data_IF_710821368230
#
_entry.id   IF_710821368230
#
_cell.length_a   1.000
_cell.length_b   1.000
_cell.length_c   1.000
_cell.angle_alpha   90.00
_cell.angle_beta   90.00
_cell.angle_gamma   90.00
#
_symmetry.space_group_name_H-M   'P 1'
#
loop_
_entity.id
_entity.type
_entity.pdbx_description
1 polymer ?
#
# COMPACT_ATOMS: atom_id res chain seq x y z
N UNK A 1 32.45 2.03 -14.46
CA UNK A 1 31.08 2.36 -14.18
C UNK A 1 30.15 3.14 -14.56
N UNK A 2 28.88 3.23 -15.56
CA UNK A 2 27.93 3.62 -16.06
C UNK A 2 26.55 3.74 -15.64
N UNK A 3 25.71 4.89 -15.76
CA UNK A 3 24.44 4.74 -15.19
C UNK A 3 23.63 3.53 -16.28
N UNK A 4 24.28 3.49 -17.39
CA UNK A 4 23.25 2.50 -18.44
C UNK A 4 23.58 0.79 -17.87
N UNK A 5 24.61 0.67 -17.47
CA UNK A 5 25.20 -0.58 -17.35
C UNK A 5 24.46 -0.89 -15.82
N UNK A 6 23.77 0.35 -14.69
CA UNK A 6 23.26 -0.07 -13.45
C UNK A 6 21.52 -0.10 -13.85
N UNK A 7 21.63 0.16 -15.09
CA UNK A 7 19.89 0.04 -15.54
C UNK A 7 20.07 -1.04 -15.95
N UNK A 8 20.65 -1.47 -16.90
CA UNK A 8 20.71 -3.05 -17.44
C UNK A 8 20.56 -4.40 -16.13
N UNK A 9 21.49 -4.05 -15.24
CA UNK A 9 21.68 -4.50 -13.89
C UNK A 9 19.92 -4.43 -13.48
N UNK A 10 19.78 -3.45 -13.34
CA UNK A 10 18.25 -3.21 -12.34
C UNK A 10 17.22 -4.29 -13.79
N UNK A 11 17.19 -3.82 -14.78
CA UNK A 11 16.25 -4.60 -15.72
C UNK A 11 16.55 -6.22 -15.73
N UNK A 12 17.69 -6.98 -15.60
CA UNK A 12 17.66 -8.12 -15.12
C UNK A 12 17.48 -8.52 -14.31
N UNK A 13 17.61 -7.77 -12.54
CA UNK A 13 17.01 -8.30 -11.57
C UNK A 13 15.53 -8.20 -11.79
N UNK A 14 14.97 -7.21 -12.12
CA UNK A 14 13.65 -6.83 -12.29
C UNK A 14 12.42 -7.59 -13.34
N UNK A 15 12.87 -8.27 -14.05
CA UNK A 15 13.12 -9.57 -14.91
C UNK A 15 13.07 -10.91 -14.77
N UNK A 16 13.27 -11.37 -13.26
CA UNK A 16 13.47 -12.28 -12.57
C UNK A 16 14.69 -13.11 -13.32
N UNK A 17 15.76 -12.06 -13.22
CA UNK A 17 17.51 -12.46 -13.84
C UNK A 17 17.23 -13.31 -15.27
N UNK A 18 16.54 -13.20 -16.22
CA UNK A 18 15.91 -13.41 -17.71
C UNK A 18 16.47 -12.30 -18.32
N UNK A 19 17.69 -12.17 -18.87
CA UNK A 19 18.49 -11.22 -19.74
C UNK A 19 17.75 -11.19 -21.20
N UNK A 20 17.34 -12.35 -21.77
CA UNK A 20 16.39 -11.87 -22.94
C UNK A 20 15.33 -11.11 -22.62
N UNK A 21 14.26 -11.17 -21.83
CA UNK A 21 12.88 -10.87 -21.37
C UNK A 21 13.74 -9.06 -20.92
N UNK A 22 14.81 -9.23 -20.20
CA UNK A 22 15.08 -7.80 -20.02
C UNK A 22 15.75 -6.81 -21.26
N UNK A 23 16.49 -7.58 -22.16
CA UNK A 23 17.15 -6.97 -23.50
C UNK A 23 15.28 -6.36 -24.37
N UNK A 24 14.45 -7.08 -24.07
CA UNK A 24 12.96 -6.83 -24.74
C UNK A 24 12.35 -5.78 -24.21
N UNK A 25 12.28 -5.46 -22.96
CA UNK A 25 11.70 -4.22 -22.12
C UNK A 25 12.83 -2.99 -22.17
N UNK A 26 14.36 -2.94 -22.43
CA UNK A 26 15.05 -2.39 -23.09
C UNK A 26 15.38 -1.96 -23.88
N UNK A 27 14.58 -2.49 -25.18
CA UNK A 27 14.93 -2.21 -26.20
C UNK A 27 16.51 -2.24 -26.81
N UNK A 28 17.24 -3.44 -26.65
CA UNK A 28 18.27 -3.76 -26.87
C UNK A 28 18.62 -5.28 -27.22
N UNK A 29 19.83 -5.53 -26.82
CA UNK A 29 19.92 -7.00 -27.52
C UNK A 29 20.73 -7.43 -26.20
N UNK A 30 20.30 -8.85 -26.23
CA UNK A 30 20.50 -9.89 -25.05
C UNK A 30 22.64 -10.30 -25.09
N UNK A 31 22.94 -9.95 -26.12
CA UNK A 31 24.57 -9.60 -26.17
C UNK A 31 24.94 -9.03 -25.31
N UNK A 32 24.52 -8.06 -25.62
CA UNK A 32 24.48 -6.38 -25.43
C UNK A 32 24.56 -6.24 -23.79
N UNK A 33 23.31 -6.40 -23.18
CA UNK A 33 23.16 -6.65 -21.48
C UNK A 33 24.20 -7.27 -21.14
N UNK A 34 24.31 -8.22 -21.26
CA UNK A 34 25.17 -9.66 -21.03
C UNK A 34 26.71 -9.46 -21.37
N UNK A 35 27.10 -8.38 -21.99
CA UNK A 35 28.41 -7.89 -22.12
C UNK A 35 29.02 -6.98 -21.00
N UNK A 36 27.65 -5.82 -21.00
CA UNK A 36 27.74 -4.96 -20.02
C UNK A 36 27.79 -5.19 -18.92
N UNK A 37 26.90 -6.41 -18.33
CA UNK A 37 27.27 -6.98 -16.62
C UNK A 37 28.30 -7.49 -16.34
N UNK A 38 29.21 -7.95 -17.41
CA UNK A 38 30.14 -9.07 -16.96
C UNK A 38 31.59 -7.61 -17.23
N UNK A 39 31.01 -6.14 -17.72
CA UNK A 39 32.10 -5.46 -17.54
C UNK A 39 31.94 -4.83 -16.18
N UNK A 40 30.66 -4.37 -15.80
CA UNK A 40 30.49 -3.89 -14.38
C UNK A 40 31.01 -4.93 -13.43
N UNK A 41 30.65 -5.98 -13.32
CA UNK A 41 31.53 -7.22 -12.61
C UNK A 41 33.04 -6.62 -12.44
N UNK A 42 33.73 -7.01 -13.76
CA UNK A 42 34.75 -6.62 -13.61
C UNK A 42 35.30 -5.15 -13.54
N UNK A 43 34.72 -4.03 -13.52
CA UNK A 43 35.11 -2.96 -12.89
C UNK A 43 34.93 -2.48 -11.38
N UNK A 44 33.82 -2.97 -10.98
CA UNK A 44 33.68 -3.44 -9.57
C UNK A 44 34.70 -4.19 -8.94
N UNK A 45 34.86 -5.27 -9.11
CA UNK A 45 36.00 -6.28 -8.71
C UNK A 45 35.37 -7.60 -8.32
N UNK A 46 33.96 -7.51 -8.04
CA UNK A 46 32.78 -8.34 -7.52
C UNK A 46 32.01 -9.33 -8.60
N UNK A 47 31.63 -10.52 -8.21
CA UNK A 47 30.46 -11.50 -9.06
C UNK A 47 28.83 -10.61 -8.17
N UNK A 48 28.29 -9.94 -8.85
CA UNK A 48 26.91 -9.88 -8.81
C UNK A 48 25.85 -10.84 -8.64
N UNK A 49 26.33 -11.92 -9.79
CA UNK A 49 25.09 -12.82 -10.23
C UNK A 49 26.04 -14.43 -9.95
N UNK A 50 25.52 -15.70 -9.31
CA UNK A 50 25.79 -16.58 -9.21
C UNK A 50 24.69 -17.31 -10.82
N UNK A 51 26.08 -17.64 -11.26
CA UNK A 51 25.74 -18.44 -12.79
C UNK A 51 25.93 -20.10 -12.93
N UNK A 52 24.78 -20.78 -13.59
CA UNK A 52 25.01 -22.04 -14.05
C UNK A 52 25.32 -22.12 -15.47
N UNK A 53 26.10 -22.34 -15.98
CA UNK A 53 26.30 -22.69 -17.59
C UNK A 53 26.39 -20.29 -17.79
N UNK A 54 25.02 -20.61 -18.99
CA UNK A 54 25.16 -19.26 -19.29
C UNK A 54 24.06 -18.58 -19.16
N UNK A 55 23.40 -18.89 -17.53
CA UNK A 55 21.81 -18.84 -17.17
C UNK A 55 22.44 -18.01 -15.78
N UNK A 56 21.87 -17.17 -15.52
CA UNK A 56 21.84 -16.56 -14.13
C UNK A 56 21.17 -17.00 -13.38
N UNK A 57 21.36 -17.56 -11.62
CA UNK A 57 20.58 -18.37 -11.28
C UNK A 57 19.84 -17.80 -9.98
N UNK A 58 20.95 -16.53 -9.05
CA UNK A 58 20.59 -15.85 -8.25
C UNK A 58 21.59 -15.13 -8.16
N UNK A 59 21.05 -13.10 -7.50
CA UNK A 59 22.32 -12.78 -6.44
C UNK A 59 23.39 -13.13 -5.40
N UNK A 60 24.47 -12.72 -5.67
CA UNK A 60 25.20 -13.19 -4.47
C UNK A 60 24.95 -12.41 -3.38
N UNK A 61 25.61 -12.45 -2.45
CA UNK A 61 25.44 -11.72 -1.30
C UNK A 61 25.55 -10.17 -1.46
N UNK A 62 26.88 -10.03 -2.19
CA UNK A 62 27.52 -8.47 -2.63
C UNK A 62 26.71 -7.85 -3.74
N UNK A 63 25.84 -9.00 -4.48
CA UNK A 63 25.00 -8.43 -5.87
C UNK A 63 24.07 -8.14 -5.38
N UNK A 64 23.57 -8.53 -4.12
CA UNK A 64 22.32 -7.60 -3.02
C UNK A 64 22.66 -6.22 -3.00
N UNK A 65 23.65 -6.37 -2.30
CA UNK A 65 23.90 -4.93 -2.08
C UNK A 65 24.07 -3.98 -2.63
N UNK A 66 25.16 -4.35 -4.39
CA UNK A 66 24.82 -3.07 -5.33
C UNK A 66 23.44 -2.96 -5.91
N UNK A 67 23.17 -3.95 -5.97
CA UNK A 67 21.19 -3.69 -6.64
C UNK A 67 20.91 -2.70 -5.20
N UNK A 68 20.68 -2.52 -4.51
CA UNK A 68 19.77 -1.73 -3.52
C UNK A 68 20.89 -0.75 -3.97
N UNK A 69 22.18 -0.42 -4.05
CA UNK A 69 22.69 0.88 -4.44
C UNK A 69 22.85 1.73 -5.65
N UNK A 70 22.90 0.46 -6.70
CA UNK A 70 22.36 0.80 -7.72
C UNK A 70 20.55 1.39 -7.96
N UNK A 71 19.71 0.91 -7.61
CA UNK A 71 18.43 1.39 -7.10
C UNK A 71 18.54 2.81 -6.29
N UNK A 72 19.24 3.12 -5.60
CA UNK A 72 19.45 4.31 -4.89
C UNK A 72 20.17 5.74 -5.97
N UNK A 73 21.01 5.40 -6.44
CA UNK A 73 22.02 6.02 -8.02
C UNK A 73 20.68 6.38 -8.81
N UNK A 74 20.06 5.15 -9.00
CA UNK A 74 18.73 5.70 -10.17
C UNK A 74 18.02 6.63 -10.17
N UNK A 75 17.28 6.35 -9.21
CA UNK A 75 16.67 7.34 -8.19
C UNK A 75 16.99 8.53 -7.91
N UNK A 76 18.27 8.72 -7.58
CA UNK A 76 19.34 10.26 -7.74
C UNK A 76 19.31 10.86 -8.81
N UNK A 77 19.51 9.94 -9.83
CA UNK A 77 19.28 10.66 -11.04
C UNK A 77 17.62 10.74 -11.61
N UNK A 78 16.95 10.63 -11.17
CA UNK A 78 15.61 10.94 -11.92
C UNK A 78 14.90 11.87 -10.42
N UNK A 79 15.08 12.18 -9.40
CA UNK A 79 15.13 13.33 -8.78
C UNK A 79 15.77 14.59 -9.08
N UNK A 80 16.99 14.61 -9.86
CA UNK A 80 17.67 15.51 -10.89
C UNK A 80 17.12 15.98 -12.03
N UNK A 81 16.39 14.98 -12.68
CA UNK A 81 16.00 14.91 -13.62
C UNK A 81 14.03 16.07 -13.63
N UNK A 82 13.20 15.40 -12.29
CA UNK A 82 12.02 16.18 -11.74
C UNK A 82 12.43 17.24 -11.45
N UNK A 83 13.69 17.50 -11.12
CA UNK A 83 13.94 19.09 -9.93
C UNK A 83 13.78 19.80 -11.68
N UNK A 84 14.92 19.38 -12.31
CA UNK A 84 14.67 20.23 -13.74
C UNK A 84 13.43 20.27 -14.37
N UNK A 85 12.72 19.43 -14.33
CA UNK A 85 11.47 19.71 -15.45
C UNK A 85 10.87 20.79 -14.01
N UNK A 86 10.33 20.52 -12.64
CA UNK A 86 9.94 21.85 -12.06
C UNK A 86 9.94 23.12 -11.93
N UNK A 87 11.90 23.43 -12.01
CA UNK A 87 11.97 24.72 -12.73
C UNK A 87 11.53 25.09 -13.57
N UNK A 88 11.51 24.53 -14.81
CA UNK A 88 10.54 24.80 -16.05
C UNK A 88 9.01 24.81 -16.16
N UNK A 89 8.33 25.01 -14.74
CA UNK A 89 6.92 25.17 -14.98
C UNK A 89 6.38 23.96 -15.84
N UNK A 90 6.91 23.14 -16.29
CA UNK A 90 6.19 21.94 -17.01
C UNK A 90 5.61 21.15 -15.61
N UNK A 91 4.21 21.55 -15.53
CA UNK A 91 3.23 20.66 -15.18
C UNK A 91 2.86 19.11 -15.05
N UNK A 92 3.71 18.68 -15.99
CA UNK A 92 3.38 17.35 -16.60
C UNK A 92 4.37 16.09 -15.96
N UNK A 93 3.48 15.07 -15.29
CA UNK A 93 5.13 13.75 -15.50
C UNK A 93 3.68 12.54 -14.96
N UNK A 94 4.51 11.58 -14.11
CA UNK A 94 3.22 10.19 -13.62
C UNK A 94 3.29 10.42 -12.43
N UNK A 95 2.04 10.29 -11.87
CA UNK A 95 1.57 10.15 -10.33
C UNK A 95 1.22 8.37 -10.44
N UNK A 96 2.27 7.16 -9.74
CA UNK A 96 2.34 6.34 -9.54
C UNK A 96 1.77 5.48 -8.38
N UNK A 97 0.48 5.43 -7.42
CA UNK A 97 -0.19 4.92 -6.28
C UNK A 97 -0.12 3.48 -6.43
N UNK A 98 0.81 2.94 -5.40
CA UNK A 98 0.37 1.49 -5.24
C UNK A 98 -1.10 1.38 -3.79
N UNK A 99 -2.20 1.10 -3.63
CA UNK A 99 -2.87 0.47 -2.73
C UNK A 99 -3.55 -0.79 -2.45
N UNK A 100 -4.18 -1.20 -1.41
CA UNK A 100 -5.39 -2.02 -1.33
C UNK A 100 -6.62 -2.00 -1.93
N UNK A 101 -7.16 -2.74 -2.52
CA UNK A 101 -8.22 -2.73 -3.44
C UNK A 101 -9.78 -1.95 -2.51
N UNK A 102 -9.58 -1.75 -1.21
CA UNK A 102 -10.63 -1.33 -0.82
C UNK A 102 -10.30 0.59 -0.67
N UNK A 103 -9.11 1.00 -0.67
CA UNK A 103 -8.60 1.98 -1.07
C UNK A 103 -8.74 2.85 -2.64
N UNK A 104 -8.61 1.98 -3.03
CA UNK A 104 -8.37 2.10 -4.53
C UNK A 104 -9.97 2.62 -5.19
N UNK A 105 -10.88 1.88 -4.33
CA UNK A 105 -12.37 1.94 -4.68
C UNK A 105 -13.09 2.66 -4.20
N UNK A 106 -12.69 3.14 -2.49
CA UNK A 106 -13.79 3.62 -1.57
C UNK A 106 -13.30 5.31 -0.91
N UNK A 107 -11.79 5.17 -1.59
CA UNK A 107 -11.39 6.27 -1.01
C UNK A 107 -10.55 7.22 -2.28
N UNK A 108 -10.01 6.69 -3.04
CA UNK A 108 -9.05 7.83 -3.70
C UNK A 108 -9.91 8.07 -4.68
N UNK A 109 -11.32 7.51 -5.32
CA UNK A 109 -11.81 8.08 -6.44
C UNK A 109 -11.93 9.18 -6.42
N UNK A 110 -12.73 9.96 -5.00
CA UNK A 110 -12.93 11.47 -4.91
C UNK A 110 -11.43 12.55 -4.87
N UNK A 111 -10.66 11.44 -4.18
CA UNK A 111 -9.24 11.93 -4.10
C UNK A 111 -8.62 12.37 -5.64
N UNK A 112 -8.28 12.12 -6.53
CA UNK A 112 -7.91 11.57 -7.73
C UNK A 112 -8.79 12.35 -8.44
N UNK A 113 -10.05 12.80 -8.60
CA UNK A 113 -11.13 13.57 -9.30
C UNK A 113 -10.57 14.67 -9.04
N UNK A 114 -10.78 15.38 -8.16
CA UNK A 114 -10.20 16.51 -7.73
C UNK A 114 -8.54 16.87 -7.94
N UNK A 115 -7.52 15.93 -7.93
CA UNK A 115 -6.25 16.00 -8.26
C UNK A 115 -6.32 16.04 -9.70
N UNK A 116 -6.78 15.47 -10.40
CA UNK A 116 -7.00 15.24 -12.11
C UNK A 116 -7.75 16.96 -12.62
N UNK A 117 -8.80 17.57 -11.81
CA UNK A 117 -9.21 19.38 -12.24
C UNK A 117 -7.93 19.86 -11.78
N UNK A 118 -7.08 19.61 -11.32
CA UNK A 118 -5.82 20.59 -10.84
C UNK A 118 -4.86 20.47 -11.50
N UNK A 119 -4.45 19.24 -12.00
CA UNK A 119 -2.99 18.34 -12.92
C UNK A 119 -3.33 17.71 -13.93
N UNK A 120 -4.39 18.28 -14.91
CA UNK A 120 -4.86 17.25 -16.10
C UNK A 120 -4.01 16.60 -16.85
N UNK A 121 -3.01 17.37 -16.84
CA UNK A 121 -1.38 16.67 -17.78
C UNK A 121 -0.73 15.91 -16.64
N UNK A 122 -1.04 15.39 -15.32
CA UNK A 122 -0.20 14.35 -14.44
C UNK A 122 -1.01 12.89 -14.68
N UNK A 123 -0.26 12.18 -15.68
CA UNK A 123 -0.58 10.77 -15.65
C UNK A 123 -0.97 10.43 -14.25
N UNK A 124 -1.98 9.03 -14.33
CA UNK A 124 -2.34 8.58 -12.90
C UNK A 124 -2.10 7.06 -13.15
N UNK A 125 -1.16 6.34 -12.64
CA UNK A 125 -1.19 5.19 -12.26
C UNK A 125 -1.30 4.44 -11.35
N UNK A 126 -2.72 3.65 -11.04
CA UNK A 126 -2.83 2.89 -9.72
C UNK A 126 -2.56 1.39 -10.10
N UNK A 127 -2.06 0.82 -8.88
CA UNK A 127 -1.47 -0.13 -8.90
C UNK A 127 -2.06 -1.02 -7.35
N UNK A 128 -2.85 -2.15 -8.06
CA UNK A 128 -4.00 -2.46 -6.33
C UNK A 128 -3.01 -4.41 -6.41
N UNK A 129 -2.99 -4.14 -4.73
CA UNK A 129 -1.99 -5.27 -4.16
C UNK A 129 -2.25 -5.84 -3.35
N UNK A 130 -1.78 -6.96 -2.18
CA UNK A 130 -1.60 -6.70 -1.11
C UNK A 130 -0.39 -6.33 -0.62
N UNK A 131 -0.30 -5.97 1.00
CA UNK A 131 0.98 -5.23 1.72
C UNK A 131 1.93 -5.74 1.08
N UNK A 132 2.12 -7.10 0.52
CA UNK A 132 3.42 -7.41 0.47
C UNK A 132 4.02 -6.88 -0.72
N UNK A 133 2.93 -7.19 -2.10
CA UNK A 133 2.86 -6.68 -3.03
C UNK A 133 3.10 -5.60 -3.45
N UNK A 134 2.76 -4.26 -2.69
CA UNK A 134 2.52 -3.25 -2.59
C UNK A 134 3.92 -2.82 -1.95
N UNK A 135 4.70 -3.59 -1.25
CA UNK A 135 5.66 -3.26 -0.33
C UNK A 135 7.12 -3.67 -1.73
N UNK A 136 6.69 -4.80 -2.00
CA UNK A 136 7.67 -5.38 -3.45
C UNK A 136 7.75 -4.22 -4.76
N UNK A 137 6.62 -3.53 -5.15
CA UNK A 137 6.54 -2.33 -6.03
C UNK A 137 7.48 -0.78 -5.34
N UNK A 138 7.48 -1.07 -4.35
CA UNK A 138 7.87 0.30 -3.43
C UNK A 138 9.74 -0.07 -3.59
N UNK A 139 9.49 -1.12 -3.33
CA UNK A 139 11.08 -1.69 -3.48
C UNK A 139 11.77 -1.94 -4.37
N UNK A 140 11.13 -1.86 -5.54
CA UNK A 140 11.70 -1.85 -7.10
C UNK A 140 11.21 -0.57 -7.31
N UNK A 141 10.99 0.63 -6.72
CA UNK A 141 11.13 2.16 -7.40
C UNK A 141 9.81 1.85 -8.84
N UNK A 142 9.05 1.49 -8.86
CA UNK A 142 7.66 1.13 -9.57
C UNK A 142 6.83 2.11 -9.20
N UNK A 143 6.60 2.60 -8.05
CA UNK A 143 5.11 3.51 -7.39
C UNK A 143 6.18 5.01 -6.50
N UNK A 144 5.47 5.89 -6.70
CA UNK A 144 5.75 6.98 -6.13
C UNK A 144 5.47 7.21 -4.82
N UNK A 145 4.40 6.83 -4.36
CA UNK A 145 3.41 6.44 -3.09
C UNK A 145 2.89 4.76 -2.85
N UNK A 146 2.62 4.49 -1.47
CA UNK A 146 1.93 3.66 -1.29
C UNK A 146 1.28 3.79 -0.16
N UNK A 147 -0.16 3.54 -0.33
CA UNK A 147 -1.04 3.82 0.80
C UNK A 147 -1.66 2.21 1.36
N UNK A 148 -1.41 2.24 2.36
CA UNK A 148 -1.60 0.75 3.18
C UNK A 148 -1.84 0.92 4.99
N UNK A 149 -2.64 0.04 4.91
CA UNK A 149 -2.62 -0.41 6.49
C UNK A 149 -2.53 -1.53 7.03
N UNK A 150 -2.23 -1.37 8.70
CA UNK A 150 -1.40 -2.13 9.67
C UNK A 150 0.13 -2.40 8.38
N UNK A 151 0.63 -3.81 8.63
CA UNK A 151 1.90 -3.99 8.54
C UNK A 151 2.71 -2.97 8.15
N UNK A 152 3.31 -2.07 9.06
CA UNK A 152 3.86 -0.83 9.19
C UNK A 152 5.44 -1.67 8.49
N UNK A 153 5.85 -2.92 9.27
CA UNK A 153 7.13 -3.09 9.37
C UNK A 153 7.80 -3.69 7.48
N UNK A 154 6.95 -3.97 6.95
CA UNK A 154 6.92 -4.49 5.46
C UNK A 154 7.87 -3.06 4.37
N UNK A 155 7.25 -1.89 5.02
CA UNK A 155 7.99 -0.56 4.76
C UNK A 155 8.84 -0.02 5.52
N UNK A 156 10.33 -0.59 5.84
CA UNK A 156 11.45 -0.14 6.31
C UNK A 156 12.08 1.30 6.08
N UNK A 157 11.82 1.50 4.47
CA UNK A 157 12.85 2.48 3.82
C UNK A 157 11.37 3.75 3.68
N UNK A 158 10.70 3.76 3.68
CA UNK A 158 9.86 4.82 3.81
C UNK A 158 9.34 5.60 4.54
N UNK A 159 9.12 6.88 4.43
CA UNK A 159 8.25 8.06 5.07
C UNK A 159 6.80 7.51 5.13
N UNK A 160 6.27 7.08 6.38
CA UNK A 160 4.87 6.91 6.57
C UNK A 160 4.21 8.08 7.25
N UNK A 161 2.96 8.43 6.45
CA UNK A 161 1.85 9.42 7.33
C UNK A 161 1.14 8.71 7.73
N UNK A 162 0.87 8.92 8.58
CA UNK A 162 -0.51 8.33 9.07
C UNK A 162 -1.90 9.94 9.04
N UNK A 163 -2.97 9.06 8.11
CA UNK A 163 -4.02 9.75 7.31
C UNK A 163 -5.17 9.86 8.30
N UNK A 164 -5.48 8.59 8.57
CA UNK A 164 -6.60 8.86 9.13
C UNK A 164 -7.00 7.30 9.52
N UNK A 165 -7.52 7.35 10.79
CA UNK A 165 -7.69 6.12 11.68
C UNK A 165 -9.40 5.70 10.71
N UNK A 166 -10.07 4.30 11.44
CA UNK A 166 -10.77 3.76 10.79
C UNK A 166 -10.97 2.30 12.36
N UNK A 167 -12.20 1.95 12.48
CA UNK A 167 -12.73 0.94 13.53
C UNK A 167 -13.32 -0.18 11.88
N UNK A 168 -13.50 -1.48 12.42
CA UNK A 168 -14.11 -2.21 11.44
C UNK A 168 -15.68 -2.16 11.69
N UNK A 169 -16.31 -2.79 10.81
CA UNK A 169 -17.74 -3.00 11.30
C UNK A 169 -18.03 -4.22 10.84
N UNK A 170 -19.21 -4.99 11.00
CA UNK A 170 -19.89 -6.44 11.07
C UNK A 170 -21.08 -6.30 10.37
N UNK A 171 -21.07 -7.05 8.93
CA UNK A 171 -21.94 -7.00 8.36
C UNK A 171 -22.97 -8.29 8.57
N UNK A 172 -24.20 -8.27 8.26
CA UNK A 172 -24.85 -9.26 7.96
C UNK A 172 -26.34 -9.05 7.31
N UNK A 173 -26.48 -10.36 7.13
CA UNK A 173 -28.12 -10.25 6.36
C UNK A 173 -29.07 -9.49 7.55
N UNK A 174 -30.64 -9.02 6.72
CA UNK A 174 -31.11 -8.03 7.67
C UNK A 174 -32.00 -9.24 8.28
N UNK A 175 -32.15 -10.46 8.25
CA UNK A 175 -32.95 -11.11 9.14
C UNK A 175 -31.41 -12.29 10.10
N UNK A 176 -30.59 -11.74 10.13
CA UNK A 176 -29.20 -12.60 10.93
C UNK A 176 -29.98 -12.09 12.38
N UNK A 177 -29.45 -13.05 13.27
CA UNK A 177 -29.66 -13.00 14.83
C UNK A 177 -29.10 -11.80 15.42
N UNK A 178 -27.34 -11.38 14.98
CA UNK A 178 -26.91 -10.30 15.23
C UNK A 178 -27.57 -9.08 14.72
N UNK A 179 -28.59 -9.17 13.86
CA UNK A 179 -28.85 -7.74 13.06
C UNK A 179 -30.09 -7.16 14.29
N UNK A 180 -31.15 -8.18 14.84
CA UNK A 180 -32.21 -7.44 15.63
C UNK A 180 -31.70 -7.81 16.87
N UNK A 181 -30.20 -7.69 17.16
CA UNK A 181 -30.12 -7.77 18.73
C UNK A 181 -29.37 -6.58 19.66
N UNK A 182 -30.76 -5.76 20.41
CA UNK A 182 -30.44 -4.70 20.92
C UNK A 182 -29.42 -4.41 21.84
N UNK A 183 -28.50 -6.03 21.99
CA UNK A 183 -27.30 -6.26 23.25
C UNK A 183 -26.01 -5.69 22.39
N UNK A 184 -25.01 -5.40 22.80
CA UNK A 184 -23.63 -5.04 22.48
C UNK A 184 -22.85 -6.12 22.00
N UNK A 185 -22.42 -5.65 21.08
CA UNK A 185 -21.84 -6.78 20.18
C UNK A 185 -20.37 -7.20 20.84
N UNK A 186 -20.00 -8.63 21.04
CA UNK A 186 -18.93 -8.81 21.61
C UNK A 186 -18.02 -10.01 20.97
N UNK A 187 -17.05 -9.92 20.76
CA UNK A 187 -15.72 -11.35 20.17
C UNK A 187 -16.49 -12.76 20.40
N UNK A 188 -16.98 -12.65 21.32
CA UNK A 188 -17.52 -14.08 22.06
C UNK A 188 -18.52 -14.29 20.95
N UNK A 189 -19.55 -13.39 21.11
CA UNK A 189 -20.80 -13.63 20.12
C UNK A 189 -20.59 -14.10 18.60
N UNK A 190 -19.44 -12.62 18.20
CA UNK A 190 -19.06 -13.28 16.77
C UNK A 190 -18.03 -14.41 16.33
N UNK A 191 -17.64 -15.06 17.40
CA UNK A 191 -17.12 -16.30 17.54
C UNK A 191 -17.68 -17.37 17.20
N UNK A 192 -19.18 -17.44 17.66
CA UNK A 192 -20.03 -18.17 17.47
C UNK A 192 -20.67 -18.30 15.85
N UNK A 193 -20.46 -17.53 15.39
CA UNK A 193 -20.63 -17.37 13.37
C UNK A 193 -19.77 -17.85 12.90
N UNK A 194 -19.91 -18.51 11.90
CA UNK A 194 -19.13 -18.26 10.86
C UNK A 194 -18.71 -16.81 10.29
N UNK A 195 -17.40 -16.28 10.05
CA UNK A 195 -16.72 -15.13 9.59
C UNK A 195 -16.17 -15.06 8.16
N UNK A 196 -16.53 -14.01 7.37
CA UNK A 196 -16.24 -13.75 6.25
C UNK A 196 -15.42 -12.63 6.50
N UNK A 197 -14.09 -12.64 6.18
CA UNK A 197 -13.39 -11.24 6.31
C UNK A 197 -12.33 -11.49 4.77
N UNK A 198 -11.56 -10.15 5.59
CA UNK A 198 -10.31 -10.01 4.52
C UNK A 198 -9.07 -11.23 4.26
N UNK A 199 -8.25 -11.67 3.22
CA UNK A 199 -7.10 -12.49 3.09
C UNK A 199 -6.14 -11.85 4.15
N UNK A 200 -5.98 -10.83 4.64
CA UNK A 200 -4.70 -10.76 5.29
C UNK A 200 -5.01 -10.48 7.23
N UNK A 201 -6.63 -10.67 6.89
CA UNK A 201 -7.08 -11.02 8.39
C UNK A 201 -6.91 -12.41 8.99
N UNK A 202 -6.66 -13.28 8.20
CA UNK A 202 -6.33 -14.59 8.19
C UNK A 202 -4.46 -14.81 8.80
N UNK A 203 -3.78 -13.52 8.85
CA UNK A 203 -2.46 -14.02 8.95
C UNK A 203 -2.45 -14.05 11.09
N UNK A 204 -1.45 -14.69 11.34
CA UNK A 204 -1.73 -14.72 12.69
C UNK A 204 -1.24 -13.56 13.63
N UNK A 205 -0.70 -12.51 12.53
CA UNK A 205 -0.28 -11.16 13.14
C UNK A 205 -1.10 -9.96 13.16
N UNK A 206 -1.83 -10.21 12.04
CA UNK A 206 -3.31 -9.70 11.78
C UNK A 206 -3.71 -8.83 13.21
N UNK A 207 -4.22 -8.16 13.48
CA UNK A 207 -4.81 -7.34 14.79
C UNK A 207 -6.54 -7.81 14.69
N UNK A 208 -6.86 -8.37 13.94
CA UNK A 208 -7.95 -8.88 13.64
C UNK A 208 -8.34 -10.24 14.69
N UNK A 209 -6.93 -11.29 14.04
CA UNK A 209 -6.82 -12.38 15.14
C UNK A 209 -6.34 -12.46 16.25
N UNK A 210 -5.34 -11.58 16.57
CA UNK A 210 -5.00 -10.63 17.63
C UNK A 210 -6.17 -10.73 18.90
N UNK A 211 -7.23 -10.03 18.06
CA UNK A 211 -8.09 -9.69 19.50
C UNK A 211 -8.79 -10.76 19.87
N UNK A 212 -9.32 -11.91 19.49
CA UNK A 212 -10.21 -12.98 19.50
C UNK A 212 -9.09 -13.87 20.31
N UNK A 213 -8.11 -13.86 19.94
CA UNK A 213 -6.62 -14.11 21.10
C UNK A 213 -6.22 -13.95 22.18
N UNK A 214 -6.35 -13.01 22.34
CA UNK A 214 -6.51 -11.73 23.76
C UNK A 214 -7.55 -12.29 24.72
N UNK A 215 -8.77 -12.44 23.81
CA UNK A 215 -9.81 -13.10 24.94
C UNK A 215 -9.92 -14.69 24.48
N UNK A 216 -9.03 -15.56 24.46
CA UNK A 216 -8.72 -16.90 24.04
C UNK A 216 -9.89 -17.85 23.54
N UNK A 217 -10.36 -16.56 22.53
CA UNK A 217 -11.54 -17.32 21.44
C UNK A 217 -10.91 -17.52 19.80
N UNK A 218 -11.17 -18.70 19.27
CA UNK A 218 -10.97 -18.68 18.19
C UNK A 218 -12.18 -18.65 16.78
N UNK A 219 -12.20 -17.99 16.08
CA UNK A 219 -13.08 -17.19 15.05
C UNK A 219 -13.12 -18.29 14.14
N UNK A 220 -13.84 -18.75 14.11
CA UNK A 220 -14.43 -19.54 12.71
C UNK A 220 -14.73 -18.84 11.01
N UNK A 221 -13.16 -18.58 10.50
CA UNK A 221 -13.07 -17.79 9.38
C UNK A 221 -13.56 -19.04 8.00
N UNK A 222 -14.56 -18.84 7.26
CA UNK A 222 -15.04 -20.02 6.33
C UNK A 222 -14.83 -19.41 5.47
N UNK A 223 -14.55 -18.02 5.03
CA UNK A 223 -14.20 -17.28 3.87
C UNK A 223 -13.49 -15.92 3.68
N UNK A 224 -12.46 -15.96 2.73
CA UNK A 224 -11.58 -14.59 2.74
C UNK A 224 -11.50 -14.13 1.22
N UNK A 225 -11.80 -12.76 1.20
CA UNK A 225 -11.11 -12.43 -0.33
C UNK A 225 -10.57 -11.14 0.03
N UNK A 226 -10.16 -10.52 -1.22
CA UNK A 226 -8.99 -9.13 -1.44
C UNK A 226 -9.93 -8.40 -1.44
N UNK A 227 -11.03 -8.29 -1.57
CA UNK A 227 -11.72 -6.83 -1.85
C UNK A 227 -13.62 -7.16 -0.64
N UNK A 228 -14.15 -6.19 -0.60
CA UNK A 228 -15.48 -5.72 0.38
C UNK A 228 -16.55 -6.12 -0.64
N UNK A 229 -16.30 -6.31 -1.78
CA UNK A 229 -17.60 -6.33 -2.60
C UNK A 229 -17.69 -7.58 -2.88
N UNK A 230 -16.70 -8.58 -2.82
CA UNK A 230 -16.82 -10.23 -2.65
C UNK A 230 -17.08 -10.35 -1.19
N UNK A 231 -16.38 -10.02 -0.17
CA UNK A 231 -16.86 -10.32 1.06
C UNK A 231 -18.57 -9.85 1.34
N UNK A 232 -19.03 -8.29 0.99
CA UNK A 232 -20.76 -8.16 1.01
C UNK A 232 -21.56 -9.29 0.22
N UNK A 233 -21.30 -9.76 -0.93
CA UNK A 233 -21.61 -10.66 -1.64
C UNK A 233 -22.11 -11.51 -1.26
N UNK A 234 -21.15 -12.41 -0.27
CA UNK A 234 -21.34 -13.50 0.52
C UNK A 234 -21.85 -13.52 1.62
N UNK A 235 -21.90 -12.12 2.03
CA UNK A 235 -22.78 -12.14 3.50
C UNK A 235 -23.74 -12.00 2.87
N UNK A 236 -24.29 -11.53 1.45
CA UNK A 236 -25.47 -11.52 1.39
C UNK A 236 -26.14 -13.14 0.84
N UNK A 237 -25.80 -13.49 0.79
CA UNK A 237 -26.12 -15.39 0.53
C UNK A 237 -25.75 -15.58 1.30
N UNK A 238 -25.60 -15.32 2.54
CA UNK A 238 -25.75 -16.16 4.04
C UNK A 238 -24.39 -17.09 4.64
N UNK A 239 -23.39 -16.93 3.81
CA UNK A 239 -22.50 -17.41 3.92
C UNK A 239 -21.56 -17.23 5.30
N UNK A 240 -22.00 -16.22 5.85
CA UNK A 240 -21.73 -16.04 7.69
C UNK A 240 -21.60 -14.55 7.67
N UNK A 241 -21.06 -14.24 8.90
CA UNK A 241 -20.95 -12.57 9.11
C UNK A 241 -19.56 -11.92 8.53
N UNK A 242 -19.62 -10.62 7.63
CA UNK A 242 -18.82 -9.88 7.35
C UNK A 242 -18.56 -9.12 8.00
N UNK A 243 -17.01 -8.95 8.53
CA UNK A 243 -16.08 -8.13 9.02
C UNK A 243 -15.04 -6.99 8.17
N UNK A 244 -15.36 -6.38 7.94
CA UNK A 244 -15.06 -5.40 7.04
C UNK A 244 -14.25 -4.34 7.07
N UNK A 245 -13.83 -3.21 6.26
CA UNK A 245 -13.89 -2.00 6.61
C UNK A 245 -14.84 -0.70 6.63
N UNK A 246 -14.88 0.34 7.34
CA UNK A 246 -16.59 0.66 7.12
C UNK A 246 -16.63 1.50 5.95
N UNK A 247 -15.51 2.34 5.31
CA UNK A 247 -15.59 3.13 3.95
C UNK A 247 -15.96 2.17 2.71
N UNK A 248 -15.97 0.96 3.24
CA UNK A 248 -16.21 0.03 1.72
C UNK A 248 -18.25 -0.47 2.07
N UNK A 249 -18.54 0.15 3.16
CA UNK A 249 -19.99 0.37 3.43
C UNK A 249 -20.37 1.38 2.37
N UNK A 250 -21.08 1.44 1.65
CA UNK A 250 -22.14 1.98 0.34
C UNK A 250 -23.77 2.50 1.26
N UNK A 251 -24.42 3.33 1.33
CA UNK A 251 -25.51 3.40 1.56
C UNK A 251 -26.64 2.50 0.75
N UNK A 252 -26.31 1.98 -0.19
CA UNK A 252 -27.10 0.57 -0.82
C UNK A 252 -27.03 -0.01 -0.39
N UNK A 253 -25.75 -0.77 0.32
CA UNK A 253 -25.50 -1.39 1.02
C UNK A 253 -26.74 -2.42 1.78
N UNK A 254 -26.90 -0.84 2.74
CA UNK A 254 -28.46 -1.05 3.66
C UNK A 254 -29.27 -1.48 3.55
N UNK A 255 -29.63 -1.41 2.13
CA UNK A 255 -31.07 -1.94 1.79
C UNK A 255 -31.03 -3.43 1.97
N UNK A 256 -30.19 -4.43 2.10
CA UNK A 256 -30.64 -5.55 2.36
C UNK A 256 -29.08 -6.06 2.77
N UNK A 257 -28.16 -5.45 3.82
CA UNK A 257 -27.43 -5.50 4.55
C UNK A 257 -27.69 -4.87 5.79
N UNK A 258 -26.96 -5.22 7.34
CA UNK A 258 -27.16 -4.74 8.61
C UNK A 258 -25.97 -4.59 8.90
N UNK A 259 -25.57 -3.14 9.06
CA UNK A 259 -23.98 -3.11 9.67
C UNK A 259 -24.23 -2.45 11.12
N UNK A 260 -23.49 -3.45 11.89
CA UNK A 260 -23.00 -2.56 13.91
C UNK A 260 -21.45 -2.70 13.49
N UNK A 261 -21.44 -1.18 14.09
CA UNK A 261 -20.12 -0.81 14.31
C UNK A 261 -19.28 -1.76 15.37
N UNK A 262 -17.90 -2.15 15.36
CA UNK A 262 -17.26 -2.80 16.16
C UNK A 262 -15.98 -2.17 16.55
N UNK A 263 -16.35 -1.10 17.01
CA UNK A 263 -15.65 0.07 17.99
C UNK A 263 -15.51 -0.81 18.82
N UNK A 264 -14.10 -0.82 19.41
CA UNK A 264 -13.54 -1.67 20.43
C UNK A 264 -13.30 -2.83 20.80
N UNK A 265 -14.18 -3.45 19.68
CA UNK A 265 -13.81 -5.46 19.42
C UNK A 265 -12.40 -5.50 19.18
N UNK A 266 -11.84 -4.49 18.43
CA UNK A 266 -10.75 -4.67 17.73
C UNK A 266 -10.04 -3.44 17.74
N UNK A 267 -8.09 -3.83 17.74
CA UNK A 267 -7.53 -2.73 17.64
C UNK A 267 -8.35 -1.67 16.58
N UNK A 268 -8.36 -0.20 16.45
CA UNK A 268 -8.43 0.64 15.53
C UNK A 268 -7.02 0.65 14.76
N UNK A 269 -7.37 1.10 13.47
CA UNK A 269 -6.53 0.88 11.98
C UNK A 269 -6.14 2.24 11.51
N UNK A 270 -5.27 2.48 11.72
CA UNK A 270 -4.52 3.62 10.89
C UNK A 270 -4.12 3.29 9.41
N UNK A 271 -4.43 3.79 8.69
CA UNK A 271 -4.19 4.07 7.01
C UNK A 271 -2.88 4.85 6.95
N UNK A 272 -1.91 4.69 6.39
CA UNK A 272 -0.94 5.55 6.09
C UNK A 272 -0.27 5.88 4.55
N UNK A 273 -0.26 6.47 4.45
CA UNK A 273 0.37 7.08 2.84
C UNK A 273 2.00 6.91 2.96
N UNK A 274 2.73 6.48 2.37
CA UNK A 274 4.16 5.92 2.34
C UNK A 274 5.05 6.58 1.22
N UNK A 275 6.02 6.98 0.88
CA UNK A 275 7.33 7.49 0.00
C UNK A 275 8.32 7.49 0.33
N UNK A 276 9.35 7.09 -0.34
CA UNK A 276 10.93 7.15 -0.29
C UNK A 276 11.79 7.85 0.13
N UNK A 277 12.48 7.64 1.34
CA UNK A 277 12.67 8.68 2.22
C UNK A 277 13.70 9.47 1.37
N UNK A 278 14.46 9.19 0.15
CA UNK A 278 15.34 9.68 -0.40
C UNK A 278 14.69 10.69 -1.89
N UNK A 279 13.57 10.33 -2.09
CA UNK A 279 12.63 10.89 -3.14
C UNK A 279 12.54 12.40 -2.67
N UNK A 280 12.81 12.70 -3.60
CA UNK A 280 12.15 14.10 -3.83
C UNK A 280 10.97 14.52 -4.21
N UNK A 281 9.85 14.91 -3.61
CA UNK A 281 8.45 15.29 -3.90
C UNK A 281 8.13 16.38 -4.87
N UNK A 282 7.88 16.28 -6.07
CA UNK A 282 6.86 17.53 -6.52
C UNK A 282 6.09 17.95 -6.10
N UNK A 283 5.63 19.47 -6.75
CA UNK A 283 4.81 20.56 -5.99
C UNK A 283 3.38 19.47 -6.15
N UNK A 284 3.01 18.64 -7.79
CA UNK A 284 1.88 17.77 -7.43
C UNK A 284 1.89 16.65 -6.27
N UNK A 285 3.04 16.28 -6.35
CA UNK A 285 2.75 15.41 -4.95
C UNK A 285 2.53 15.93 -3.76
N UNK A 286 3.61 16.69 -3.27
CA UNK A 286 2.89 17.31 -2.18
C UNK A 286 1.36 17.72 -2.15
N UNK A 287 1.05 18.56 -3.30
CA UNK A 287 -0.93 18.73 -3.41
C UNK A 287 -1.53 17.10 -3.21
N UNK A 288 -0.89 16.61 -4.21
CA UNK A 288 -1.38 14.98 -3.81
C UNK A 288 -1.70 14.45 -2.07
N UNK A 289 -0.55 14.54 -1.52
CA UNK A 289 -0.37 14.42 -0.01
C UNK A 289 -1.61 15.21 0.60
N UNK A 290 -1.11 16.61 0.43
CA UNK A 290 -2.67 17.34 1.18
C UNK A 290 -4.15 17.48 0.92
N UNK A 291 -4.36 16.53 -0.12
CA UNK A 291 -5.90 15.97 -0.40
C UNK A 291 -6.07 15.10 0.04
N UNK A 292 -5.05 13.76 -0.01
CA UNK A 292 -5.38 12.74 0.77
C UNK A 292 -5.57 12.44 2.44
N UNK A 293 -4.34 13.61 3.12
CA UNK A 293 -4.55 13.51 4.15
C UNK A 293 -4.45 15.46 4.89
N UNK A 294 -5.52 15.94 4.77
CA UNK A 294 -5.53 17.34 5.16
C UNK A 294 -5.41 17.83 5.99
N UNK A 295 -5.24 17.27 6.73
CA UNK A 295 -4.50 17.58 8.51
C UNK A 295 -3.43 17.78 8.32
N UNK A 296 -2.26 17.15 7.79
CA UNK A 296 -1.22 17.74 7.18
C UNK A 296 -0.60 19.64 6.80
N UNK A 297 -0.12 20.18 7.24
CA UNK A 297 -0.02 21.49 6.77
C UNK A 297 1.00 21.01 5.74
N UNK A 298 1.06 22.07 4.72
CA UNK A 298 2.16 22.02 4.17
C UNK A 298 3.77 21.99 4.48
N UNK A 299 3.81 22.72 5.44
CA UNK A 299 5.51 22.95 5.92
C UNK A 299 5.86 21.50 7.14
N UNK A 300 4.65 20.85 7.64
CA UNK A 300 4.83 19.49 7.64
C UNK A 300 5.28 18.09 7.08
N UNK A 301 4.49 18.77 5.41
CA UNK A 301 4.78 17.26 4.79
C UNK A 301 6.61 18.02 3.65
N UNK A 302 7.11 18.70 4.03
CA UNK A 302 8.21 19.31 3.61
C UNK A 302 8.99 18.88 4.45
N UNK A 303 8.63 18.93 5.70
CA UNK A 303 10.01 18.67 6.67
C UNK A 303 9.84 17.36 6.93
N UNK A 304 8.53 16.34 6.54
CA UNK A 304 8.54 14.73 6.09
C UNK A 304 8.75 14.29 5.09
N UNK A 305 8.86 15.10 4.03
CA UNK A 305 9.49 14.76 2.67
C UNK A 305 11.04 14.78 3.07
N UNK A 306 12.09 15.37 3.82
CA UNK A 306 13.61 15.54 4.05
C UNK A 306 13.58 14.63 5.40
N UNK A 307 12.45 13.78 6.08
CA UNK A 307 13.09 13.32 7.80
C UNK A 307 14.14 11.78 7.12
N UNK A 308 15.20 11.70 7.84
CA UNK A 308 15.61 10.66 7.34
C UNK A 308 15.33 9.60 8.36
N UNK A 309 14.62 9.48 9.67
CA UNK A 309 14.18 7.95 9.87
C UNK A 309 12.42 8.92 10.23
N UNK A 310 11.54 7.07 10.30
CA UNK A 310 10.09 7.07 10.29
C UNK A 310 10.39 7.67 12.31
N UNK A 311 11.23 7.87 13.02
CA UNK A 311 11.18 8.48 14.18
C UNK A 311 10.67 10.04 13.94
N UNK A 312 11.35 10.58 12.98
CA UNK A 312 11.22 12.35 13.20
C UNK A 312 9.70 12.17 12.47
N UNK A 313 9.17 11.84 11.77
CA UNK A 313 7.87 11.59 11.11
C UNK A 313 6.96 11.27 12.15
N UNK A 314 7.06 10.22 12.91
CA UNK A 314 6.43 10.07 13.85
C UNK A 314 6.18 11.37 15.12
N UNK A 315 7.09 11.92 15.55
CA UNK A 315 7.26 13.15 16.07
C UNK A 315 6.64 14.34 15.30
N UNK A 316 6.81 14.57 13.90
CA UNK A 316 6.28 15.39 13.51
C UNK A 316 4.18 15.65 14.08
N UNK A 317 4.32 14.00 13.43
CA UNK A 317 2.67 13.64 13.38
C UNK A 317 1.99 13.28 15.30
N UNK A 318 2.62 13.54 16.07
CA UNK A 318 2.67 13.77 17.28
C UNK A 318 1.37 14.50 17.92
N UNK A 319 1.04 15.63 17.49
CA UNK A 319 0.50 16.95 17.60
C UNK A 319 -0.47 16.76 16.40
N UNK A 320 -0.94 15.90 15.69
CA UNK A 320 -1.90 16.27 14.65
C UNK A 320 -3.06 15.47 14.98
N UNK A 321 -4.31 16.05 15.19
CA UNK A 321 -6.03 15.14 14.86
C UNK A 321 -5.41 14.36 13.77
N UNK A 322 -5.68 13.04 14.27
CA UNK A 322 -5.87 12.24 12.99
C UNK A 322 -7.75 12.05 12.78
N UNK A 323 -8.18 12.24 12.02
CA UNK A 323 -9.17 12.20 11.52
C UNK A 323 -9.91 10.48 11.41
N UNK A 324 -11.09 10.44 11.95
CA UNK A 324 -11.72 8.76 11.89
C UNK A 324 -12.16 8.80 10.43
N UNK A 325 -12.61 7.74 9.58
CA UNK A 325 -13.32 7.42 8.63
C UNK A 325 -13.69 6.45 8.92
N UNK A 326 -15.24 6.71 8.72
CA UNK A 326 -16.77 5.84 9.00
C UNK A 326 -17.17 5.41 7.37
N UNK A 327 -17.72 4.55 7.20
CA UNK A 327 -18.82 4.16 6.03
C UNK A 327 -19.72 4.97 5.77
N UNK A 328 -21.46 5.21 5.05
CA UNK A 328 -22.84 5.20 5.19
C UNK A 328 -22.70 5.23 6.67
N UNK A 329 -23.23 6.90 6.93
CA UNK A 329 -23.28 6.61 8.43
C UNK A 329 -25.17 6.59 8.80
N UNK A 330 -25.89 7.03 7.79
CA UNK A 330 -27.61 6.25 7.42
C UNK A 330 -27.67 4.81 7.95
N UNK A 331 -27.87 4.71 9.36
CA UNK A 331 -28.14 3.50 9.93
C UNK A 331 -27.28 2.96 10.94
N UNK A 332 -26.05 3.01 10.71
CA UNK A 332 -25.32 3.18 12.24
C UNK A 332 -25.01 3.57 13.37
N UNK A 333 -26.26 1.67 14.36
CA UNK A 333 -26.39 2.30 15.32
C UNK A 333 -25.38 2.38 16.43
N UNK A 334 -24.65 3.43 16.60
CA UNK A 334 -23.49 3.82 17.40
C UNK A 334 -23.75 3.42 18.57
N UNK A 335 -23.65 2.21 19.58
CA UNK A 335 -23.48 1.68 20.27
C UNK A 335 -22.74 3.38 21.45
N UNK A 336 -23.40 3.62 21.85
CA UNK A 336 -22.62 4.28 23.04
C UNK A 336 -21.85 4.14 24.55
#
# INVERSE_FOLDING_TARGET
MTLKQLKYLLGVVDNGLNITSAADRLYTSQPGISKQLRQLEREIGVTIFSRKGKSLVALTPAGQTIVQLARKITRDVENIRSLGKELTAEQEGTLSIATTHTQARYVLPEILSQFHERYPNVKLELHQGTSEQIAALVAENKVDFAIATESRELFPELNLLPCFDWDRIVLTPQDHVLAADADCLTLARLAEHPLVTYVFSSNRESSFLKAFADENLEPKVVFTARDADVIKTYVRMGMGVGVIAPMALLCDDLKDLNARCAKGLFPTVTTWLGFPRDKVLRQYMKEFIALFAPHWPDYLIEQAATAESQEIVDKLAEDLDLPTRTGCTKGLAVAA
#
